data_IF_064334190490
#
_entry.id   IF_064334190490
#
_cell.length_a   1.000
_cell.length_b   1.000
_cell.length_c   1.000
_cell.angle_alpha   90.00
_cell.angle_beta   90.00
_cell.angle_gamma   90.00
#
_symmetry.space_group_name_H-M   'P 1'
#
loop_
_entity.id
_entity.type
_entity.pdbx_description
1 polymer ?
#
# COMPACT_ATOMS: atom_id res chain seq x y z
N UNK A 1 -3.31 19.52 6.08
CA UNK A 1 -4.15 19.81 5.51
C UNK A 1 -3.91 19.91 4.10
N UNK A 2 -2.73 19.82 3.22
CA UNK A 2 -2.37 19.76 1.86
C UNK A 2 -2.97 18.71 1.26
N UNK A 3 -2.51 17.33 1.98
CA UNK A 3 -1.86 16.28 1.61
C UNK A 3 -3.81 15.85 0.89
N UNK A 4 -4.93 16.23 1.75
CA UNK A 4 -6.56 15.59 1.50
C UNK A 4 -7.23 16.65 0.37
N UNK A 5 -6.21 17.42 -0.09
CA UNK A 5 -6.77 18.56 -0.88
C UNK A 5 -6.19 17.83 -2.71
N UNK A 6 -5.16 17.20 -2.64
CA UNK A 6 -5.09 16.76 -3.61
C UNK A 6 -5.61 15.83 -4.25
N UNK A 7 -5.63 14.62 -2.54
CA UNK A 7 -6.39 13.73 -3.19
C UNK A 7 -7.85 13.72 -4.12
N UNK A 8 -8.43 14.97 -3.53
CA UNK A 8 -9.75 15.21 -3.68
C UNK A 8 -9.73 15.64 -5.18
N UNK A 9 -8.80 16.58 -5.60
CA UNK A 9 -8.45 17.37 -7.56
C UNK A 9 -8.52 16.17 -7.94
N UNK A 10 -7.62 14.60 -7.69
CA UNK A 10 -8.13 13.64 -8.48
C UNK A 10 -9.12 13.14 -8.55
N UNK A 11 -9.88 13.00 -7.77
CA UNK A 11 -11.29 12.83 -8.04
C UNK A 11 -12.18 13.47 -8.46
N UNK A 12 -11.96 15.23 -8.28
CA UNK A 12 -12.71 16.21 -8.56
C UNK A 12 -13.21 16.38 -10.12
N UNK A 13 -11.88 15.57 -10.69
CA UNK A 13 -11.75 16.16 -12.36
C UNK A 13 -12.88 15.23 -13.67
N UNK A 14 -13.60 14.37 -12.71
CA UNK A 14 -14.53 13.06 -13.22
C UNK A 14 -15.99 13.33 -12.97
N UNK A 15 -16.33 14.14 -12.54
CA UNK A 15 -18.14 13.87 -12.88
C UNK A 15 -18.67 14.94 -14.29
N UNK A 16 -17.84 15.07 -15.35
CA UNK A 16 -18.57 15.68 -16.56
C UNK A 16 -18.06 14.55 -17.72
N UNK A 17 -18.76 13.65 -17.96
CA UNK A 17 -19.05 13.26 -19.11
C UNK A 17 -19.39 11.70 -19.24
N UNK A 18 -20.73 10.89 -18.98
CA UNK A 18 -21.11 9.52 -19.55
C UNK A 18 -21.05 9.75 -20.66
N UNK A 19 -20.30 9.44 -21.55
CA UNK A 19 -20.41 8.86 -22.80
C UNK A 19 -20.54 7.58 -22.75
N UNK A 20 -21.37 7.03 -23.37
CA UNK A 20 -22.29 5.04 -23.05
C UNK A 20 -21.45 4.63 -24.16
N UNK A 21 -19.88 4.62 -23.68
CA UNK A 21 -19.26 3.32 -24.58
C UNK A 21 -19.28 2.03 -23.48
N UNK A 22 -19.14 0.87 -23.96
CA UNK A 22 -19.09 -0.13 -23.22
C UNK A 22 -18.08 -0.20 -22.36
N UNK A 23 -17.70 0.20 -21.34
CA UNK A 23 -16.39 0.30 -20.47
C UNK A 23 -16.51 -1.24 -20.56
N UNK A 24 -14.81 -1.74 -20.85
CA UNK A 24 -14.27 -3.06 -20.25
C UNK A 24 -15.04 -3.39 -18.63
N UNK A 25 -15.66 -4.34 -18.72
CA UNK A 25 -15.59 -4.47 -17.17
C UNK A 25 -15.07 -4.74 -16.13
N UNK A 26 -13.73 -5.15 -16.76
CA UNK A 26 -12.72 -5.46 -15.95
C UNK A 26 -11.96 -3.99 -15.34
N UNK A 27 -11.83 -3.05 -16.29
CA UNK A 27 -11.73 -1.14 -15.94
C UNK A 27 -12.30 -0.93 -15.01
N UNK A 28 -13.69 -1.09 -15.41
CA UNK A 28 -14.96 -0.84 -14.66
C UNK A 28 -14.67 -1.11 -12.89
N UNK A 29 -14.38 -2.42 -12.58
CA UNK A 29 -14.24 -3.18 -11.60
C UNK A 29 -13.39 -2.76 -10.97
N UNK A 30 -12.03 -2.20 -11.17
CA UNK A 30 -10.75 -1.71 -11.37
C UNK A 30 -11.10 -0.14 -10.31
N UNK A 31 -11.67 0.63 -11.47
CA UNK A 31 -12.27 1.95 -10.47
C UNK A 31 -13.33 2.06 -9.08
N UNK A 32 -14.20 0.94 -9.17
CA UNK A 32 -15.28 0.76 -8.25
C UNK A 32 -13.90 0.76 -6.75
N UNK A 33 -12.93 -0.40 -6.74
CA UNK A 33 -12.15 -0.78 -5.75
C UNK A 33 -11.14 0.87 -5.59
N UNK A 34 -10.62 1.46 -6.92
CA UNK A 34 -9.72 2.43 -6.75
C UNK A 34 -11.01 3.44 -5.69
N UNK A 35 -11.98 3.65 -6.22
CA UNK A 35 -13.09 4.83 -5.47
C UNK A 35 -13.48 3.90 -3.64
N UNK A 36 -13.34 3.01 -3.49
CA UNK A 36 -13.56 2.62 -2.20
C UNK A 36 -12.36 2.51 -1.48
N UNK A 37 -11.53 2.11 -1.65
CA UNK A 37 -9.62 2.59 -1.15
C UNK A 37 -10.03 4.07 -0.96
N UNK A 38 -10.46 4.76 -1.57
CA UNK A 38 -10.39 6.12 -1.29
C UNK A 38 -10.94 6.73 -0.59
N UNK A 39 -12.39 6.15 -0.51
CA UNK A 39 -12.95 6.58 0.55
C UNK A 39 -12.84 6.29 1.73
N UNK A 40 -12.06 4.78 1.72
CA UNK A 40 -11.89 4.79 3.24
C UNK A 40 -10.43 5.84 3.68
N UNK A 41 -9.89 5.97 2.93
CA UNK A 41 -8.57 7.26 3.03
C UNK A 41 -9.34 8.32 3.17
N UNK A 42 -10.44 9.05 3.01
CA UNK A 42 -11.05 9.99 3.18
C UNK A 42 -11.81 9.98 4.97
N UNK A 43 -12.25 8.58 4.90
CA UNK A 43 -12.91 8.49 6.42
C UNK A 43 -12.42 9.08 7.86
N UNK A 44 -12.99 9.72 8.12
CA UNK A 44 -12.49 10.21 9.79
C UNK A 44 -11.73 8.90 10.44
N UNK A 45 -9.96 8.86 10.75
CA UNK A 45 -9.66 7.95 11.18
C UNK A 45 -9.48 7.77 12.61
N UNK A 46 -10.28 7.25 13.02
CA UNK A 46 -9.83 6.95 14.82
C UNK A 46 -8.56 5.92 14.16
N UNK A 47 -7.60 5.81 14.57
CA UNK A 47 -6.64 5.00 14.13
C UNK A 47 -6.73 3.36 15.19
N UNK A 48 -7.27 2.82 14.76
CA UNK A 48 -7.73 1.42 15.59
C UNK A 48 -7.21 0.27 14.35
N UNK A 49 -7.59 -0.74 15.47
CA UNK A 49 -6.59 -2.25 14.78
C UNK A 49 -7.54 -2.29 13.20
N UNK A 50 -9.09 -2.18 13.83
CA UNK A 50 -9.98 -2.71 12.73
C UNK A 50 -9.97 -1.84 11.39
N UNK A 51 -9.64 -0.24 11.74
CA UNK A 51 -9.63 0.31 10.67
C UNK A 51 -8.75 0.37 9.79
N UNK A 52 -7.19 0.00 10.36
CA UNK A 52 -5.83 -0.51 9.65
C UNK A 52 -6.45 -1.39 9.29
N UNK A 53 -6.92 -2.57 9.48
CA UNK A 53 -6.88 -4.18 8.93
C UNK A 53 -8.30 -3.49 7.42
N UNK A 54 -8.71 -3.11 8.05
CA UNK A 54 -10.32 -2.75 6.68
C UNK A 54 -9.65 -2.02 5.31
N UNK A 55 -7.99 -0.94 6.15
CA UNK A 55 -7.54 -0.57 4.89
C UNK A 55 -6.29 -1.36 3.88
N UNK A 56 -5.66 -2.13 4.66
CA UNK A 56 -5.05 -3.55 3.73
C UNK A 56 -5.24 -4.12 3.06
N UNK A 57 -6.93 -4.50 3.33
CA UNK A 57 -7.45 -5.96 2.80
C UNK A 57 -8.46 -4.97 1.62
N UNK A 58 -8.97 -3.55 1.53
CA UNK A 58 -8.83 -2.53 0.63
C UNK A 58 -8.01 -2.64 -0.45
N UNK A 59 -6.97 -2.56 0.17
CA UNK A 59 -5.37 -2.54 -0.83
C UNK A 59 -5.00 -3.35 -1.28
N UNK A 60 -5.55 -4.97 -0.51
CA UNK A 60 -5.13 -6.20 -1.00
C UNK A 60 -6.02 -5.99 -2.24
N UNK A 61 -7.59 -6.23 -2.27
CA UNK A 61 -8.37 -6.08 -3.02
C UNK A 61 -7.93 -5.79 -4.76
N UNK A 62 -7.43 -4.20 -4.07
CA UNK A 62 -7.35 -3.54 -5.36
C UNK A 62 -6.05 -4.18 -6.02
N UNK A 63 -5.18 -4.54 -5.83
CA UNK A 63 -4.20 -5.06 -5.96
C UNK A 63 -4.50 -6.16 -6.78
N UNK A 64 -5.20 -7.10 -5.91
CA UNK A 64 -5.54 -8.60 -6.94
C UNK A 64 -6.39 -8.41 -7.78
N UNK A 65 -7.25 -7.27 -8.38
CA UNK A 65 -8.05 -6.97 -8.98
C UNK A 65 -6.75 -6.00 -10.42
N UNK A 66 -6.27 -5.71 -10.31
CA UNK A 66 -4.93 -5.06 -11.17
C UNK A 66 -4.66 -5.92 -11.38
N UNK A 67 -3.79 -6.59 -10.81
CA UNK A 67 -2.83 -8.14 -11.30
C UNK A 67 -3.89 -8.75 -12.40
N UNK A 68 -4.99 -9.01 -12.17
CA UNK A 68 -6.34 -9.84 -13.28
C UNK A 68 -6.41 -9.20 -14.33
N UNK A 69 -6.63 -7.79 -14.16
CA UNK A 69 -6.59 -6.70 -15.37
C UNK A 69 -5.08 -7.12 -16.35
N UNK A 70 -3.75 -6.75 -15.85
CA UNK A 70 -2.57 -6.66 -16.02
C UNK A 70 -2.44 -8.22 -16.94
N UNK A 71 -2.67 -9.17 -16.63
CA UNK A 71 -2.60 -11.00 -17.12
C UNK A 71 -3.78 -10.56 -18.32
N UNK A 72 -4.57 -10.00 -18.26
CA UNK A 72 -5.49 -10.01 -19.70
C UNK A 72 -4.96 -9.21 -20.62
N UNK A 73 -3.86 -8.42 -20.84
CA UNK A 73 -3.39 -7.61 -21.62
C UNK A 73 -2.08 -7.69 -21.79
N UNK A 74 -1.44 -8.69 -21.44
CA UNK A 74 -0.30 -9.79 -22.27
C UNK A 74 -0.04 -9.88 -23.76
N UNK A 75 -1.14 -9.17 -24.08
CA UNK A 75 -1.23 -9.32 -25.60
C UNK A 75 -1.41 -8.78 -26.85
N UNK A 76 -1.77 -7.54 -26.12
CA UNK A 76 -2.39 -5.78 -27.18
C UNK A 76 -1.47 -4.56 -26.78
N UNK A 77 -0.85 -4.74 -25.75
CA UNK A 77 -0.31 -3.27 -25.48
C UNK A 77 1.19 -2.86 -25.47
N UNK A 78 1.72 -1.54 -25.82
CA UNK A 78 2.53 -0.67 -26.63
C UNK A 78 3.26 -0.71 -24.68
N UNK A 79 4.72 -0.89 -24.74
CA UNK A 79 5.46 -0.62 -23.87
C UNK A 79 5.92 0.92 -23.22
N UNK A 80 5.35 1.84 -23.31
CA UNK A 80 6.03 3.09 -22.95
C UNK A 80 5.70 3.13 -21.89
N UNK A 81 4.27 3.05 -21.37
CA UNK A 81 4.06 3.41 -20.10
C UNK A 81 4.26 2.45 -18.89
N UNK A 82 4.69 1.01 -19.47
CA UNK A 82 5.03 -0.22 -18.95
C UNK A 82 6.29 -0.28 -17.57
N UNK A 83 7.47 0.41 -18.55
CA UNK A 83 8.61 0.82 -17.32
C UNK A 83 8.48 1.55 -16.91
N UNK A 84 7.39 2.57 -16.81
CA UNK A 84 7.35 3.85 -15.59
C UNK A 84 6.93 3.15 -14.83
N UNK A 85 5.76 2.36 -15.04
CA UNK A 85 4.75 1.45 -14.16
C UNK A 85 5.75 0.48 -13.14
N UNK A 86 6.33 -0.21 -14.26
CA UNK A 86 7.55 -1.09 -13.40
C UNK A 86 8.03 -0.64 -12.53
N UNK A 87 8.80 0.62 -12.35
CA UNK A 87 9.16 0.93 -11.76
C UNK A 87 8.86 1.85 -9.98
N UNK A 88 7.57 2.33 -10.32
CA UNK A 88 6.14 2.67 -9.13
C UNK A 88 6.17 1.51 -8.57
N UNK A 89 6.06 0.58 -9.56
CA UNK A 89 5.04 -0.84 -8.28
C UNK A 89 6.36 -1.80 -8.10
N UNK A 90 7.65 -1.11 -8.24
CA UNK A 90 9.04 -1.61 -7.28
C UNK A 90 9.73 -0.63 -5.74
N UNK A 91 9.07 0.46 -6.25
CA UNK A 91 9.57 1.64 -5.10
C UNK A 91 8.58 1.10 -4.01
N UNK A 92 6.88 0.75 -4.58
CA UNK A 92 5.58 0.41 -3.74
C UNK A 92 6.31 -1.04 -3.23
N UNK A 93 6.68 -1.79 -3.96
CA UNK A 93 6.77 -3.15 -3.15
C UNK A 93 8.27 -3.27 -2.07
N UNK A 94 9.03 -2.76 -2.72
CA UNK A 94 10.48 -2.15 -1.45
C UNK A 94 9.89 -1.81 -0.14
N UNK A 95 8.83 -0.56 -0.17
CA UNK A 95 8.18 0.16 0.54
C UNK A 95 7.22 -0.79 1.62
N UNK A 96 6.95 -1.56 1.28
CA UNK A 96 5.60 -2.97 1.81
C UNK A 96 6.95 -4.38 2.28
N UNK A 97 7.67 -4.55 2.07
CA UNK A 97 8.91 -5.40 2.12
C UNK A 97 9.21 -4.64 3.72
N UNK A 98 10.07 -3.33 3.71
CA UNK A 98 10.33 -2.56 5.05
C UNK A 98 9.29 -2.87 5.87
N UNK A 99 8.31 -2.18 5.44
CA UNK A 99 7.04 -1.89 6.37
C UNK A 99 7.03 -3.89 6.66
N UNK A 100 6.74 -4.65 6.51
CA UNK A 100 6.82 -6.02 6.96
C UNK A 100 8.38 -6.18 8.31
N UNK A 101 8.82 -5.78 7.15
CA UNK A 101 10.36 -6.11 8.41
C UNK A 101 9.97 -5.61 9.99
N UNK A 102 9.71 -4.25 9.73
CA UNK A 102 9.66 -2.85 10.73
C UNK A 102 8.43 -4.18 12.04
N UNK A 103 7.28 -4.47 11.17
CA UNK A 103 5.75 -4.94 11.47
C UNK A 103 6.84 -6.30 12.77
N UNK A 104 7.20 -7.09 11.76
CA UNK A 104 8.32 -8.39 12.44
C UNK A 104 9.07 -7.69 14.19
N UNK A 105 9.71 -6.58 13.54
CA UNK A 105 10.56 -6.06 14.94
C UNK A 105 9.52 -5.77 16.22
N UNK A 106 8.27 -4.74 15.51
CA UNK A 106 7.61 -4.59 16.97
C UNK A 106 6.82 -5.35 17.22
N UNK A 107 6.67 -6.76 16.73
CA UNK A 107 6.24 -8.40 17.30
C UNK A 107 7.04 -8.77 18.27
N UNK A 108 8.26 -8.74 17.86
CA UNK A 108 9.07 -9.44 18.67
C UNK A 108 9.47 -8.44 19.77
N UNK A 109 9.35 -7.12 20.08
CA UNK A 109 9.03 -6.11 20.90
C UNK A 109 8.43 -6.18 21.81
N UNK A 110 7.40 -7.04 21.46
CA UNK A 110 5.95 -6.56 22.26
C UNK A 110 6.01 -7.98 23.32
N UNK A 111 6.34 -9.08 22.57
CA UNK A 111 6.71 -10.65 23.28
C UNK A 111 7.72 -9.90 24.44
N UNK A 112 8.48 -9.06 24.23
CA UNK A 112 10.16 -9.30 25.40
C UNK A 112 9.05 -8.23 26.07
N UNK A 113 8.33 -6.80 25.81
CA UNK A 113 7.63 -6.47 26.96
C UNK A 113 6.84 -6.99 27.15
N UNK A 114 6.20 -8.05 27.16
CA UNK A 114 5.02 -8.87 27.80
C UNK A 114 5.91 -10.00 28.62
N UNK A 115 6.90 -10.24 28.75
CA UNK A 115 7.76 -11.47 29.41
C UNK A 115 8.99 -10.58 30.28
N UNK A 116 9.06 -9.11 30.21
CA UNK A 116 9.48 -8.06 30.70
C UNK A 116 8.51 -7.67 32.44
N UNK A 117 7.30 -7.66 31.44
CA UNK A 117 5.96 -7.06 32.74
C UNK A 117 6.21 -8.86 33.52
N UNK A 118 6.04 -9.72 33.18
CA UNK A 118 5.68 -11.03 33.62
C UNK A 118 6.72 -11.49 34.79
N UNK A 119 8.09 -10.97 34.40
CA UNK A 119 9.58 -10.55 35.68
C UNK A 119 9.33 -9.41 36.31
N UNK A 120 8.56 -8.66 36.48
CA UNK A 120 9.15 -7.44 37.10
C UNK A 120 10.32 -6.47 36.76
N UNK A 121 10.65 -6.71 35.26
CA UNK A 121 12.00 -6.20 35.02
C UNK A 121 11.90 -4.73 33.84
N UNK A 122 12.04 -3.89 35.14
CA UNK A 122 11.91 -2.82 34.42
C UNK A 122 12.72 -2.15 33.96
N UNK A 123 14.22 -2.37 33.26
CA UNK A 123 15.18 -2.35 32.91
C UNK A 123 14.76 -2.65 30.67
N UNK A 124 14.57 -4.13 31.08
CA UNK A 124 14.06 -4.33 30.12
C UNK A 124 12.82 -3.64 29.33
N UNK A 125 12.01 -3.46 29.98
CA UNK A 125 10.88 -2.69 30.28
C UNK A 125 10.93 -1.23 29.13
N UNK A 126 12.29 -0.35 30.05
CA UNK A 126 12.64 0.87 29.59
C UNK A 126 12.99 0.44 28.37
N UNK A 127 14.16 -0.70 28.02
CA UNK A 127 14.72 -0.75 26.72
C UNK A 127 13.60 -0.95 25.39
N UNK A 128 12.67 -1.78 26.08
CA UNK A 128 11.22 -1.95 24.82
C UNK A 128 10.57 -0.34 24.20
N UNK A 129 10.77 0.59 25.56
CA UNK A 129 10.01 1.26 24.79
C UNK A 129 11.24 2.67 24.22
N UNK A 130 12.50 2.44 24.55
CA UNK A 130 13.58 2.67 23.58
C UNK A 130 13.18 2.24 22.13
N UNK A 131 12.93 0.85 21.94
CA UNK A 131 12.99 0.38 20.69
C UNK A 131 11.97 1.00 19.90
N UNK A 132 11.02 0.89 20.27
CA UNK A 132 9.63 1.31 20.02
C UNK A 132 9.49 2.67 19.17
N UNK A 133 10.35 3.39 19.59
CA UNK A 133 10.30 4.85 19.19
C UNK A 133 11.24 4.60 17.86
N UNK A 134 12.16 3.14 17.66
CA UNK A 134 12.50 3.18 16.56
C UNK A 134 11.97 2.78 15.35
N UNK A 135 10.96 2.06 15.56
CA UNK A 135 9.59 1.43 15.13
C UNK A 135 8.69 2.60 14.44
N UNK A 136 8.27 3.58 15.36
CA UNK A 136 8.05 4.67 15.28
C UNK A 136 8.41 5.86 14.22
N UNK A 137 9.60 5.63 14.30
CA UNK A 137 10.59 6.41 13.30
C UNK A 137 10.51 5.70 11.83
N UNK A 138 10.64 4.42 11.59
CA UNK A 138 10.77 3.80 10.87
C UNK A 138 9.81 3.86 9.87
N UNK A 139 8.31 3.78 10.32
CA UNK A 139 7.15 3.95 9.85
C UNK A 139 7.12 4.92 9.09
N UNK A 140 6.84 6.34 10.05
CA UNK A 140 7.06 7.54 9.52
C UNK A 140 8.00 7.77 8.50
N UNK A 141 9.15 7.33 8.37
CA UNK A 141 9.98 7.43 7.32
C UNK A 141 9.59 6.81 6.06
N UNK A 142 9.10 5.62 6.13
CA UNK A 142 8.40 5.04 5.28
C UNK A 142 7.31 6.05 4.55
N UNK A 143 6.16 6.01 5.41
CA UNK A 143 5.11 6.66 5.02
C UNK A 143 5.79 8.37 4.14
N UNK A 144 6.91 9.09 4.80
CA UNK A 144 7.44 10.18 3.66
C UNK A 144 8.05 9.91 2.90
N UNK A 145 8.70 8.84 2.74
CA UNK A 145 9.09 8.34 0.90
C UNK A 145 7.92 7.95 0.26
N UNK A 146 6.87 7.42 0.61
CA UNK A 146 5.80 7.51 -0.50
C UNK A 146 4.95 8.84 -0.57
N UNK A 147 4.82 9.77 0.43
CA UNK A 147 4.32 10.85 -0.16
C UNK A 147 5.48 11.70 -1.07
N UNK A 148 6.85 11.47 -0.72
CA UNK A 148 7.66 12.07 -2.03
C UNK A 148 7.47 11.54 -3.38
N UNK A 149 7.17 10.29 -3.41
CA UNK A 149 6.65 9.23 -4.60
C UNK A 149 5.15 9.82 -5.37
N UNK A 150 4.46 9.93 -4.72
CA UNK A 150 3.06 10.53 -5.11
C UNK A 150 2.94 11.27 -5.63
N UNK A 151 3.78 12.87 -6.22
CA UNK A 151 3.23 13.78 -6.93
C UNK A 151 4.36 13.15 -8.94
N UNK A 152 4.89 12.50 -8.77
CA UNK A 152 5.86 11.61 -9.59
C UNK A 152 4.74 11.06 -10.20
N UNK A 153 4.38 9.66 -9.85
CA UNK A 153 2.83 8.43 -10.11
C UNK A 153 1.87 9.34 -10.44
N UNK A 154 1.25 10.42 -10.27
CA UNK A 154 -0.02 10.93 -10.50
C UNK A 154 0.02 12.03 -11.53
N UNK A 155 1.37 12.48 -12.24
CA UNK A 155 1.33 12.98 -13.15
C UNK A 155 0.76 12.57 -14.87
N UNK A 156 -0.06 13.00 -15.52
CA UNK A 156 -0.56 12.67 -16.88
C UNK A 156 0.25 11.88 -17.65
N UNK A 157 -0.31 11.29 -18.20
CA UNK A 157 0.22 10.33 -18.88
C UNK A 157 -0.49 10.94 -20.48
N UNK A 158 0.35 11.26 -20.98
CA UNK A 158 0.90 11.86 -22.68
C UNK A 158 -0.19 11.22 -23.76
N UNK A 159 -1.28 12.12 -24.50
CA UNK A 159 -2.09 11.20 -24.97
C UNK A 159 -1.62 10.27 -26.15
N UNK A 160 -1.87 9.18 -26.34
CA UNK A 160 -1.23 8.26 -26.83
C UNK A 160 -2.18 8.45 -28.12
N UNK A 161 -1.84 7.90 -29.42
CA UNK A 161 -2.89 8.03 -30.53
C UNK A 161 -3.85 6.89 -30.48
N UNK A 162 -4.10 5.92 -29.71
CA UNK A 162 -5.25 4.94 -29.13
C UNK A 162 -5.73 5.00 -28.03
N UNK A 163 -6.94 5.57 -27.89
CA UNK A 163 -8.06 5.87 -26.62
C UNK A 163 -8.20 5.08 -25.83
N UNK A 164 -8.34 3.91 -26.50
CA UNK A 164 -8.17 2.48 -25.56
C UNK A 164 -7.32 2.54 -24.65
N UNK A 165 -6.11 2.12 -25.06
CA UNK A 165 -4.88 1.84 -24.59
C UNK A 165 -4.79 3.15 -23.39
N UNK A 166 -4.78 4.70 -23.99
CA UNK A 166 -4.98 5.97 -22.73
C UNK A 166 -5.81 5.30 -21.54
N UNK A 167 -7.03 4.88 -22.02
CA UNK A 167 -8.21 4.96 -20.99
C UNK A 167 -7.46 3.72 -20.07
N UNK A 168 -7.13 2.60 -20.35
CA UNK A 168 -6.26 1.68 -19.71
C UNK A 168 -4.90 1.86 -19.01
N UNK A 169 -3.93 2.64 -19.53
CA UNK A 169 -3.04 3.08 -18.64
C UNK A 169 -2.88 4.29 -17.92
N UNK A 170 -4.16 5.07 -17.89
CA UNK A 170 -5.10 6.22 -17.08
C UNK A 170 -5.07 5.07 -15.63
N UNK A 171 -6.32 4.44 -15.55
CA UNK A 171 -6.89 3.73 -15.46
C UNK A 171 -5.88 2.93 -14.01
N UNK A 172 -4.59 2.44 -14.64
CA UNK A 172 -3.06 1.76 -13.97
C UNK A 172 -2.66 2.81 -13.23
N UNK A 173 -2.37 3.73 -13.67
CA UNK A 173 -1.57 4.95 -13.25
C UNK A 173 -2.64 5.55 -11.66
N UNK A 174 -3.87 5.84 -11.91
CA UNK A 174 -4.72 5.74 -11.03
C UNK A 174 -4.94 5.17 -9.83
N UNK A 175 -4.69 3.57 -9.86
CA UNK A 175 -4.59 2.65 -9.38
C UNK A 175 -3.48 2.80 -8.33
N UNK A 176 -2.33 2.98 -9.11
CA UNK A 176 -1.04 3.22 -8.57
C UNK A 176 -0.83 4.71 -7.41
N UNK A 177 -1.39 4.96 -7.71
CA UNK A 177 -1.31 6.53 -6.73
C UNK A 177 -2.46 6.07 -5.90
N UNK A 178 -3.58 5.42 -6.38
CA UNK A 178 -4.37 5.27 -4.81
C UNK A 178 -3.69 4.47 -4.04
N UNK A 179 -3.36 3.21 -4.26
CA UNK A 179 -2.35 2.21 -3.73
C UNK A 179 -1.08 3.08 -2.70
N UNK A 180 -0.10 3.85 -3.19
CA UNK A 180 0.86 4.49 -2.85
C UNK A 180 -0.20 5.70 -1.36
N UNK A 181 -1.64 6.65 -1.87
CA UNK A 181 -1.95 6.93 -1.19
C UNK A 181 -1.99 5.94 0.43
N UNK A 182 -3.15 4.95 0.32
CA UNK A 182 -3.23 3.78 1.26
C UNK A 182 -2.20 3.49 1.70
N UNK A 183 -1.52 3.10 1.05
CA UNK A 183 -0.09 2.60 2.00
C UNK A 183 0.59 3.92 2.90
N UNK A 184 0.64 4.84 2.55
CA UNK A 184 1.06 6.13 3.28
C UNK A 184 -0.38 6.25 4.53
N UNK A 185 -1.61 5.77 4.21
CA UNK A 185 -2.41 6.16 5.33
C UNK A 185 -2.53 4.86 6.28
N UNK A 186 -1.93 4.17 6.16
CA UNK A 186 -1.42 2.30 6.17
C UNK A 186 -0.51 3.08 7.47
N UNK A 187 0.37 3.14 7.09
CA UNK A 187 2.19 3.03 7.86
C UNK A 187 1.64 4.77 8.80
N UNK A 188 1.12 5.30 8.64
CA UNK A 188 1.48 6.86 9.45
C UNK A 188 -0.25 6.10 10.62
N UNK A 189 -0.79 5.56 10.49
CA UNK A 189 -1.90 4.91 10.98
C UNK A 189 -1.31 3.98 12.43
N UNK A 190 -0.63 2.83 11.50
CA UNK A 190 0.06 2.06 12.72
C UNK A 190 0.74 3.10 13.45
N UNK A 191 1.85 3.96 13.26
CA UNK A 191 2.51 4.82 14.09
C UNK A 191 2.11 5.62 14.57
N UNK A 192 0.62 5.99 14.39
CA UNK A 192 -0.33 6.33 15.58
C UNK A 192 -0.93 5.74 16.58
N UNK A 193 -1.28 4.12 16.24
CA UNK A 193 -2.12 3.35 17.10
C UNK A 193 -0.78 3.02 17.69
N UNK A 194 0.18 2.93 17.89
CA UNK A 194 1.69 2.90 18.67
C UNK A 194 1.62 3.94 19.75
N UNK A 195 1.78 5.22 19.08
CA UNK A 195 2.03 6.28 19.96
C UNK A 195 0.44 6.37 21.01
N UNK A 196 -0.44 6.21 20.46
CA UNK A 196 -1.66 6.09 21.70
C UNK A 196 -1.54 4.82 22.68
N UNK A 197 -1.36 3.92 21.71
CA UNK A 197 -1.53 2.67 22.67
C UNK A 197 -0.06 2.21 23.99
N UNK A 198 -0.82 1.08 24.41
CA UNK A 198 -0.10 1.25 25.85
C UNK A 198 1.42 0.64 26.13
N UNK A 199 1.77 0.69 25.56
CA UNK A 199 3.70 0.55 24.90
C UNK A 199 4.03 2.30 25.74
N UNK A 200 3.19 3.68 25.13
CA UNK A 200 3.73 4.80 26.09
C UNK A 200 3.13 4.58 27.69
N UNK A 201 2.16 3.77 28.14
CA UNK A 201 2.02 3.89 30.07
C UNK A 201 2.74 2.87 30.08
N UNK A 202 3.41 1.98 29.29
CA UNK A 202 4.24 1.33 30.75
C UNK A 202 5.22 1.78 31.14
N UNK A 203 5.87 3.20 29.94
CA UNK A 203 6.94 3.77 30.71
C UNK A 203 7.08 4.76 31.83
N UNK A 204 5.60 4.88 32.04
CA UNK A 204 4.86 5.76 32.92
C UNK A 204 3.95 5.77 34.00
N UNK A 205 3.36 4.24 34.09
CA UNK A 205 2.22 4.29 34.84
C UNK A 205 2.59 2.26 35.28
N UNK A 206 3.95 2.07 35.27
CA UNK A 206 4.05 0.38 35.76
C UNK A 206 3.88 0.01 36.92
N UNK A 207 3.49 1.00 38.15
CA UNK A 207 3.50 0.77 39.24
C UNK A 207 2.29 0.35 40.20
N UNK A 208 1.57 0.27 38.89
CA UNK A 208 -0.24 0.45 39.55
C UNK A 208 -1.10 -0.57 38.58
N UNK A 209 -0.86 -0.66 38.18
CA UNK A 209 -1.81 -2.19 36.98
C UNK A 209 -0.92 -3.20 35.91
N UNK A 210 -0.41 -3.89 36.67
CA UNK A 210 0.45 -5.16 35.31
C UNK A 210 -0.83 -5.89 34.54
N UNK A 211 -1.76 -5.99 35.47
CA UNK A 211 -3.18 -6.59 34.37
C UNK A 211 -3.29 -6.11 32.92
N UNK A 212 -3.50 -4.59 33.04
CA UNK A 212 -4.32 -3.98 32.33
C UNK A 212 -3.27 -3.55 31.28
N UNK A 213 -1.82 -3.70 31.60
CA UNK A 213 -0.44 -3.27 30.72
C UNK A 213 -0.40 -4.80 29.77
N UNK A 214 -0.56 -5.82 30.43
CA UNK A 214 -0.39 -7.32 29.78
C UNK A 214 -1.99 -7.15 28.65
N UNK A 215 -3.23 -6.91 29.19
CA UNK A 215 -4.42 -6.88 28.17
C UNK A 215 -4.20 -5.89 27.08
N UNK A 216 -3.55 -4.90 27.36
CA UNK A 216 -2.99 -3.92 26.50
C UNK A 216 -2.07 -4.45 25.34
N UNK A 217 -1.04 -5.26 26.29
CA UNK A 217 -0.11 -5.62 24.71
C UNK A 217 -0.92 -6.70 24.01
N UNK A 218 -1.54 -7.82 24.29
CA UNK A 218 -2.11 -8.70 23.80
C UNK A 218 -2.89 -8.16 22.74
N UNK A 219 -3.95 -7.50 23.18
CA UNK A 219 -4.45 -6.76 21.85
C UNK A 219 -3.97 -5.72 20.81
N UNK A 220 -2.66 -5.56 21.20
CA UNK A 220 -1.37 -4.65 20.28
C UNK A 220 -0.88 -5.93 19.48
N UNK A 221 -0.82 -7.19 20.28
CA UNK A 221 0.01 -8.46 19.37
C UNK A 221 -1.14 -8.67 18.20
N UNK A 222 -2.56 -8.68 18.19
CA UNK A 222 -3.30 -9.51 18.15
C UNK A 222 -3.38 -8.57 16.52
N UNK A 223 -3.27 -6.70 17.00
CA UNK A 223 -3.50 -5.86 15.99
C UNK A 223 -2.31 -6.33 14.85
N UNK A 224 -1.35 -6.19 15.35
CA UNK A 224 -0.10 -6.51 14.87
C UNK A 224 -0.19 -7.96 13.84
N UNK A 225 -0.24 -8.98 14.24
CA UNK A 225 -0.64 -10.32 13.57
C UNK A 225 -1.43 -10.04 12.48
N UNK A 226 -2.81 -9.66 12.32
CA UNK A 226 -3.83 -9.55 11.81
C UNK A 226 -3.11 -8.30 10.88
N UNK A 227 -2.61 -7.09 10.92
CA UNK A 227 -2.16 -6.49 9.55
C UNK A 227 -0.70 -6.91 9.13
N UNK A 228 -0.37 -8.16 9.56
CA UNK A 228 0.75 -8.87 9.08
C UNK A 228 0.58 -9.67 8.02
N UNK A 229 -0.38 -10.45 8.29
CA UNK A 229 -1.22 -11.28 7.16
C UNK A 229 -1.74 -10.64 5.99
N UNK A 230 -2.59 -9.52 6.32
CA UNK A 230 -2.67 -8.80 5.25
C UNK A 230 -1.74 -8.07 4.40
N UNK A 231 -0.61 -7.29 4.78
CA UNK A 231 0.77 -6.97 4.27
C UNK A 231 1.30 -7.95 3.29
N UNK A 232 1.28 -9.30 4.07
CA UNK A 232 1.93 -10.64 3.00
C UNK A 232 0.83 -10.22 1.64
N UNK A 233 -0.48 -10.84 1.86
CA UNK A 233 -1.32 -10.45 0.65
C UNK A 233 -0.79 -9.19 -0.32
N UNK A 234 -0.85 -8.08 0.49
CA UNK A 234 -0.58 -6.81 -0.18
C UNK A 234 1.00 -6.83 -1.24
N UNK A 235 1.92 -7.29 -0.48
CA UNK A 235 3.29 -7.65 -0.89
C UNK A 235 3.36 -8.55 -2.23
N UNK A 236 2.74 -9.96 -2.11
CA UNK A 236 2.79 -11.12 -2.98
C UNK A 236 1.80 -10.44 -4.52
N UNK A 237 0.53 -9.51 -4.40
CA UNK A 237 0.19 -8.88 -5.00
C UNK A 237 0.92 -7.53 -5.93
N UNK A 238 1.82 -6.80 -5.17
CA UNK A 238 2.86 -6.29 -5.70
C UNK A 238 3.88 -6.99 -6.43
N UNK A 239 4.55 -8.34 -6.22
CA UNK A 239 5.29 -9.13 -6.99
C UNK A 239 4.71 -9.45 -8.20
N UNK A 240 3.48 -9.92 -7.80
CA UNK A 240 2.60 -10.50 -8.90
C UNK A 240 2.23 -9.20 -10.37
N UNK A 241 1.79 -8.28 -9.78
CA UNK A 241 1.58 -7.31 -10.51
C UNK A 241 2.62 -6.84 -11.52
N UNK A 242 4.18 -7.10 -10.52
CA UNK A 242 5.55 -6.42 -11.65
C UNK A 242 5.87 -7.53 -12.52
N UNK A 243 5.14 -8.89 -12.26
CA UNK A 243 5.40 -10.09 -13.06
C UNK A 243 4.80 -9.90 -14.56
N UNK A 244 3.60 -9.68 -14.01
CA UNK A 244 2.58 -9.23 -15.52
C UNK A 244 2.73 -8.45 -16.36
N UNK A 245 3.74 -6.97 -15.74
CA UNK A 245 4.47 -5.92 -16.31
C UNK A 245 5.16 -6.48 -17.14
N UNK A 246 6.63 -7.39 -16.75
CA UNK A 246 7.62 -7.91 -17.30
C UNK A 246 6.93 -8.33 -18.48
N UNK A 247 6.10 -9.61 -18.35
CA UNK A 247 5.99 -10.56 -19.47
C UNK A 247 4.94 -9.76 -20.60
N UNK A 248 4.09 -8.61 -20.35
CA UNK A 248 4.07 -7.09 -21.57
C UNK A 248 5.08 -7.00 -21.90
N UNK A 249 6.01 -6.39 -21.25
CA UNK A 249 7.27 -5.96 -21.95
C UNK A 249 7.84 -6.54 -22.77
N UNK A 250 8.06 -8.04 -22.20
CA UNK A 250 9.12 -9.20 -22.83
C UNK A 250 8.03 -9.24 -24.25
N UNK A 251 6.94 -9.66 -24.30
CA UNK A 251 5.98 -10.37 -25.61
C UNK A 251 6.34 -8.93 -26.41
N UNK A 252 6.05 -7.89 -26.36
CA UNK A 252 6.63 -6.66 -26.96
C UNK A 252 7.91 -6.82 -27.65
N UNK A 253 9.03 -7.18 -27.17
CA UNK A 253 10.49 -7.90 -27.68
C UNK A 253 10.00 -8.30 -28.91
N UNK A 254 9.48 -10.06 -28.72
CA UNK A 254 9.24 -10.67 -29.70
C UNK A 254 8.34 -10.40 -30.57
N UNK A 255 7.57 -9.59 -30.76
CA UNK A 255 6.69 -9.22 -31.75
C UNK A 255 7.58 -8.41 -32.90
N UNK A 256 8.53 -7.45 -31.95
CA UNK A 256 9.33 -6.82 -33.00
C UNK A 256 10.46 -7.38 -33.50
N UNK A 257 10.86 -8.58 -33.31
CA UNK A 257 11.95 -9.43 -33.64
C UNK A 257 11.28 -10.18 -35.34
N UNK A 258 10.11 -10.14 -35.19
CA UNK A 258 9.49 -11.16 -36.24
C UNK A 258 8.91 -10.21 -37.35
N UNK A 259 8.28 -9.09 -37.18
CA UNK A 259 8.28 -8.06 -38.21
C UNK A 259 9.65 -7.59 -38.97
N UNK A 260 10.84 -7.79 -38.39
CA UNK A 260 12.10 -7.54 -38.93
C UNK A 260 12.25 -8.58 -40.53
N UNK A 261 11.97 -9.74 -39.75
CA UNK A 261 12.43 -10.69 -40.50
C UNK A 261 11.47 -10.95 -41.56
N UNK A 262 10.03 -10.41 -41.59
CA UNK A 262 9.20 -10.93 -43.18
C UNK A 262 8.96 -9.57 -43.94
N UNK A 263 10.13 -8.99 -43.78
CA UNK A 263 10.41 -7.77 -44.62
C UNK A 263 12.00 -7.98 -46.01
N UNK A 264 12.14 -9.18 -45.85
CA UNK A 264 13.28 -9.86 -46.66
C UNK A 264 12.98 -11.20 -46.87
N UNK A 265 11.96 -11.43 -47.77
CA UNK A 265 11.22 -12.31 -48.66
C UNK A 265 10.41 -11.15 -49.38
#
# INVERSE_FOLDING_TARGET
MGFRRRLAAITVGKTSSRSSTPSDPAVAGLHDSTDALLGWTEAPAQASCTWIGNGVDHLGRLLERLVDLLRHLEATTSSWWTERLLNEFLILADAHECFGDVLQSLKQLIIEAQAALRHHDTARLAAAGHARRGCDRAFSCLASILRAFLPHSCSSIEATSNRSEAMLAEAVAATTCAAAAASVVIFTGIASFLATSALRALTSSMASYPVKAMERLRSLEECVMAVEDGCEQVRRALVSARMSLLNVLSGDESAGLFKHYTCCI
#
